data_IF_029829298177
#
_entry.id   IF_029829298177
#
_cell.length_a   1.000
_cell.length_b   1.000
_cell.length_c   1.000
_cell.angle_alpha   90.00
_cell.angle_beta   90.00
_cell.angle_gamma   90.00
#
_symmetry.space_group_name_H-M   'P 1'
#
loop_
_entity.id
_entity.type
_entity.pdbx_description
1 polymer ?
#
# COMPACT_ATOMS: atom_id res chain seq x y z
N UNK A 1 -6.99 -14.17 9.84
CA UNK A 1 -5.99 -13.50 8.56
C UNK A 1 -4.67 -14.75 8.86
N UNK A 2 -4.31 -15.15 9.47
CA UNK A 2 -3.25 -16.00 9.75
C UNK A 2 -3.36 -16.94 8.96
N UNK A 3 -4.31 -17.81 9.51
CA UNK A 3 -5.11 -18.81 9.21
C UNK A 3 -5.25 -18.98 7.93
N UNK A 4 -6.25 -17.97 7.11
CA UNK A 4 -6.20 -17.56 5.87
C UNK A 4 -5.25 -17.30 4.88
N UNK A 5 -4.02 -16.50 5.43
CA UNK A 5 -3.14 -16.71 4.95
C UNK A 5 -1.92 -17.72 4.40
N UNK A 6 -2.46 -18.69 5.56
CA UNK A 6 -1.66 -20.04 5.38
C UNK A 6 -2.17 -20.84 4.74
N UNK A 7 -3.29 -20.69 4.81
CA UNK A 7 -4.42 -21.67 3.59
C UNK A 7 -4.64 -20.74 2.12
N UNK A 8 -3.97 -19.79 2.10
CA UNK A 8 -3.66 -18.97 0.80
C UNK A 8 -2.63 -19.86 0.01
N UNK A 9 -1.49 -19.54 0.90
CA UNK A 9 -0.02 -20.17 0.59
C UNK A 9 0.02 -21.60 0.32
N UNK A 10 -0.48 -22.38 1.03
CA UNK A 10 -1.01 -24.15 0.80
C UNK A 10 -1.32 -24.03 -0.73
N UNK A 11 -2.24 -23.29 -1.10
CA UNK A 11 -3.05 -23.41 -2.39
C UNK A 11 -2.23 -22.85 -3.85
N UNK A 12 -1.13 -22.38 -3.50
CA UNK A 12 -0.15 -21.97 -4.17
C UNK A 12 0.64 -22.92 -4.92
N UNK A 13 0.49 -23.58 -6.28
CA UNK A 13 1.07 -24.41 -6.95
C UNK A 13 2.76 -23.37 -7.45
N UNK A 14 3.72 -23.65 -7.37
CA UNK A 14 5.05 -23.48 -7.19
C UNK A 14 5.02 -23.75 -8.42
N UNK A 15 6.12 -23.14 -9.88
CA UNK A 15 6.36 -23.82 -10.79
C UNK A 15 7.89 -24.73 -10.23
N UNK A 16 8.45 -25.71 -10.89
CA UNK A 16 9.68 -26.08 -10.45
C UNK A 16 10.89 -25.08 -10.67
N UNK A 17 11.01 -24.56 -11.97
CA UNK A 17 11.79 -23.30 -12.44
C UNK A 17 11.60 -22.16 -12.67
N UNK A 18 12.13 -21.08 -12.45
CA UNK A 18 11.52 -19.83 -12.65
C UNK A 18 12.66 -18.94 -12.92
N UNK A 19 12.43 -17.65 -14.43
CA UNK A 19 13.52 -17.49 -15.30
C UNK A 19 13.80 -15.79 -15.08
N UNK A 20 14.66 -15.57 -15.17
CA UNK A 20 14.83 -13.86 -15.20
C UNK A 20 16.00 -13.90 -16.36
N UNK A 21 15.30 -12.86 -17.33
CA UNK A 21 15.77 -11.94 -18.01
C UNK A 21 16.63 -11.18 -17.51
N UNK A 22 18.25 -11.04 -18.01
CA UNK A 22 19.01 -9.82 -17.42
C UNK A 22 19.68 -9.82 -19.03
N UNK A 23 20.16 -8.08 -18.94
CA UNK A 23 21.16 -7.68 -19.84
C UNK A 23 22.61 -7.74 -19.25
N UNK A 24 23.58 -8.48 -20.27
CA UNK A 24 25.05 -8.01 -20.05
C UNK A 24 25.46 -7.06 -19.41
N UNK A 25 25.94 -7.06 -17.76
CA UNK A 25 26.24 -5.39 -17.62
C UNK A 25 26.94 -6.14 -16.29
N UNK A 26 27.67 -5.20 -15.53
CA UNK A 26 28.43 -5.29 -14.61
C UNK A 26 27.73 -5.44 -13.39
N UNK A 27 26.64 -5.23 -13.33
CA UNK A 27 25.51 -5.20 -12.18
C UNK A 27 24.91 -6.71 -12.35
N UNK A 28 24.48 -6.95 -13.62
CA UNK A 28 23.85 -8.53 -13.56
C UNK A 28 25.07 -9.58 -13.62
N UNK A 29 26.17 -9.23 -14.02
CA UNK A 29 27.13 -10.60 -13.81
C UNK A 29 27.66 -10.79 -12.44
N UNK A 30 27.83 -9.37 -11.77
CA UNK A 30 28.34 -9.44 -10.21
C UNK A 30 26.63 -10.15 -9.46
N UNK A 31 25.90 -9.81 -9.57
CA UNK A 31 24.73 -10.55 -8.94
C UNK A 31 24.90 -11.90 -9.06
N UNK A 32 24.78 -12.55 -10.23
CA UNK A 32 25.09 -13.99 -11.00
C UNK A 32 26.44 -14.38 -9.69
N UNK A 33 27.38 -13.88 -9.97
CA UNK A 33 28.77 -14.31 -9.26
C UNK A 33 28.44 -14.28 -7.52
N UNK A 34 27.79 -13.60 -7.54
CA UNK A 34 27.49 -13.76 -6.01
C UNK A 34 26.32 -13.82 -4.98
N UNK A 35 25.90 -14.57 -6.57
CA UNK A 35 24.44 -15.26 -5.64
C UNK A 35 23.11 -14.51 -5.29
N UNK A 36 23.56 -13.13 -5.77
CA UNK A 36 22.20 -12.33 -5.03
C UNK A 36 20.83 -11.97 -5.72
N UNK A 37 20.10 -11.41 -5.53
CA UNK A 37 18.74 -10.86 -5.80
C UNK A 37 19.04 -9.23 -5.44
N UNK A 38 18.54 -8.37 -6.51
CA UNK A 38 18.60 -6.90 -6.58
C UNK A 38 16.55 -7.02 -6.70
N UNK A 39 16.24 -6.45 -5.42
CA UNK A 39 14.93 -5.70 -5.45
C UNK A 39 14.72 -4.51 -6.55
N UNK A 40 13.83 -4.15 -6.64
CA UNK A 40 13.77 -2.89 -7.48
C UNK A 40 12.26 -2.35 -6.90
N UNK A 41 12.16 -1.01 -5.93
CA UNK A 41 11.27 -0.33 -5.94
C UNK A 41 10.22 -0.23 -6.81
N UNK A 42 9.04 -0.52 -6.64
CA UNK A 42 7.51 0.06 -7.61
C UNK A 42 8.02 1.03 -8.29
N UNK A 43 8.18 2.44 -7.64
CA UNK A 43 8.71 3.22 -8.14
C UNK A 43 9.35 3.43 -9.46
N UNK A 44 9.87 2.40 -9.82
CA UNK A 44 10.86 2.38 -10.90
C UNK A 44 10.40 1.67 -12.06
N UNK A 45 9.15 1.04 -11.72
CA UNK A 45 8.69 0.27 -12.46
C UNK A 45 7.81 1.24 -13.98
N UNK A 46 8.18 -0.01 -15.26
CA UNK A 46 8.27 0.82 -16.46
C UNK A 46 6.16 1.21 -16.60
N UNK A 47 5.65 0.02 -16.16
CA UNK A 47 4.33 0.02 -16.15
C UNK A 47 3.56 0.85 -15.10
N UNK A 48 2.68 1.95 -15.38
CA UNK A 48 1.87 2.79 -14.20
C UNK A 48 0.86 1.86 -13.52
N UNK A 49 0.33 0.85 -14.00
CA UNK A 49 -0.34 0.33 -13.41
C UNK A 49 0.04 -1.08 -12.87
N UNK A 50 0.82 -0.77 -12.52
CA UNK A 50 1.98 -2.00 -11.66
C UNK A 50 1.83 -1.14 -9.92
N UNK A 51 1.72 -1.97 -9.31
CA UNK A 51 0.97 -2.06 -8.17
C UNK A 51 -0.24 -0.82 -8.05
N UNK A 52 -1.02 0.08 -8.67
CA UNK A 52 -2.45 0.76 -8.75
C UNK A 52 -3.02 0.51 -7.93
N UNK A 53 -3.65 1.09 -7.17
CA UNK A 53 -4.90 0.75 -6.06
C UNK A 53 -6.14 1.70 -6.75
N UNK A 54 -6.83 1.03 -7.10
CA UNK A 54 -7.97 1.55 -7.11
C UNK A 54 -8.73 2.60 -6.21
N UNK A 55 -9.02 3.66 -5.45
CA UNK A 55 -9.96 4.41 -4.55
C UNK A 55 -10.94 5.04 -5.18
N UNK A 56 -12.10 4.33 -4.59
CA UNK A 56 -13.26 5.78 -4.96
C UNK A 56 -13.26 6.35 -3.95
N UNK A 57 -13.10 7.62 -4.27
CA UNK A 57 -12.82 8.98 -3.43
C UNK A 57 -14.30 9.66 -2.98
N UNK A 58 -15.09 9.58 -4.09
CA UNK A 58 -16.61 9.67 -4.04
C UNK A 58 -17.46 8.73 -3.09
N UNK A 59 -16.86 7.86 -3.04
CA UNK A 59 -17.97 7.27 -2.50
C UNK A 59 -17.55 7.22 -0.51
N UNK A 60 -16.14 7.65 -0.70
CA UNK A 60 -15.15 7.87 0.38
C UNK A 60 -15.83 9.28 1.31
N UNK A 61 -15.75 10.20 0.48
CA UNK A 61 -16.12 11.67 0.53
C UNK A 61 -18.06 11.48 0.78
N UNK A 62 -18.58 10.88 0.13
CA UNK A 62 -20.22 10.84 0.58
C UNK A 62 -20.35 10.21 1.78
N UNK A 63 -19.72 9.36 1.92
CA UNK A 63 -20.13 8.40 3.50
C UNK A 63 -19.42 8.98 4.60
N UNK A 64 -18.33 9.74 4.53
CA UNK A 64 -17.51 10.83 5.39
C UNK A 64 -18.77 12.21 5.64
N UNK A 65 -19.11 12.66 4.80
CA UNK A 65 -20.11 13.71 5.04
C UNK A 65 -21.05 13.53 5.09
N UNK A 66 -21.37 12.34 5.11
CA UNK A 66 -22.92 11.46 5.93
C UNK A 66 -23.00 11.64 6.87
N UNK A 67 -21.71 11.09 7.96
CA UNK A 67 -21.08 10.94 9.19
C UNK A 67 -21.33 12.76 9.91
N UNK A 68 -20.96 13.79 9.36
CA UNK A 68 -21.11 14.72 10.00
C UNK A 68 -22.26 15.75 9.73
N UNK A 69 -23.13 14.96 9.52
CA UNK A 69 -24.36 15.43 8.90
C UNK A 69 -25.83 15.33 10.30
N UNK A 70 -24.94 14.52 11.00
CA UNK A 70 -26.25 14.24 12.35
C UNK A 70 -26.05 15.62 13.27
N UNK A 71 -27.54 15.68 13.68
CA UNK A 71 -27.87 16.92 14.33
C UNK A 71 -26.30 16.64 15.80
N UNK A 72 -26.20 15.79 16.39
CA UNK A 72 -25.33 15.53 17.52
C UNK A 72 -24.24 15.73 17.46
N UNK A 73 -23.36 15.10 15.97
CA UNK A 73 -22.08 15.14 15.74
C UNK A 73 -21.81 16.78 15.47
N UNK A 74 -22.68 17.57 14.89
CA UNK A 74 -22.70 18.91 14.73
C UNK A 74 -22.64 20.11 15.73
N UNK A 75 -23.50 20.09 16.94
CA UNK A 75 -23.31 20.27 17.88
C UNK A 75 -22.32 20.07 18.75
N UNK A 76 -21.87 19.09 18.59
CA UNK A 76 -20.42 18.37 19.47
C UNK A 76 -19.12 19.42 18.39
N UNK A 77 -19.03 19.30 17.33
CA UNK A 77 -17.92 19.85 17.00
C UNK A 77 -18.12 21.39 16.97
N UNK A 78 -19.56 22.16 16.89
CA UNK A 78 -19.35 23.44 17.46
C UNK A 78 -19.30 24.29 18.77
N UNK A 79 -19.49 23.32 19.41
CA UNK A 79 -19.17 23.77 20.79
C UNK A 79 -17.60 23.28 21.41
N UNK A 80 -17.43 22.43 20.65
CA UNK A 80 -15.59 21.95 20.31
C UNK A 80 -14.55 23.38 20.56
N UNK A 81 -15.22 24.20 19.02
CA UNK A 81 -15.09 25.09 18.59
C UNK A 81 -14.65 26.38 19.50
N UNK A 82 -16.06 26.61 19.58
CA UNK A 82 -16.18 27.32 20.65
C UNK A 82 -15.52 27.81 21.93
N UNK A 83 -15.45 26.57 22.63
CA UNK A 83 -14.64 26.67 23.76
C UNK A 83 -13.32 26.76 23.64
N UNK A 84 -12.26 26.35 22.12
CA UNK A 84 -10.78 26.80 21.78
C UNK A 84 -11.28 28.06 21.45
N UNK A 85 -11.66 28.78 21.12
CA UNK A 85 -11.84 30.16 20.14
C UNK A 85 -12.40 31.24 20.76
N UNK A 86 -13.21 30.63 22.03
CA UNK A 86 -13.84 31.75 22.84
C UNK A 86 -13.04 32.92 23.39
N UNK A 87 -11.60 32.79 23.47
CA UNK A 87 -10.87 33.33 24.12
C UNK A 87 -10.52 34.36 23.19
N UNK A 88 -10.32 33.73 21.64
CA UNK A 88 -9.26 35.01 20.97
C UNK A 88 -10.50 35.70 20.05
N UNK A 89 -11.33 35.08 19.93
CA UNK A 89 -12.75 36.02 18.88
C UNK A 89 -13.52 36.97 19.64
N UNK A 90 -13.39 38.48 18.80
CA UNK A 90 -13.87 39.49 19.31
C UNK A 90 -15.61 38.65 19.05
N UNK A 91 -16.86 39.44 19.70
CA UNK A 91 -17.94 39.46 19.40
C UNK A 91 -19.08 39.59 18.21
N UNK A 92 -18.10 40.11 17.77
CA UNK A 92 -18.11 40.57 16.18
C UNK A 92 -18.25 38.85 15.49
N UNK A 93 -16.66 38.58 15.50
CA UNK A 93 -16.30 37.07 15.18
C UNK A 93 -17.06 36.27 15.42
N UNK A 94 -17.19 35.74 16.88
CA UNK A 94 -17.99 35.00 17.31
C UNK A 94 -19.65 34.95 16.85
N UNK A 95 -19.99 36.22 16.52
CA UNK A 95 -21.51 36.11 15.64
C UNK A 95 -21.57 35.47 14.54
N UNK A 96 -20.36 35.43 13.80
CA UNK A 96 -20.30 35.09 12.13
C UNK A 96 -20.44 33.50 12.34
N UNK A 97 -19.70 32.90 13.86
CA UNK A 97 -19.52 31.43 13.66
C UNK A 97 -20.74 30.68 13.83
N UNK A 98 -21.39 30.81 12.75
CA UNK A 98 -22.69 29.58 12.84
C UNK A 98 -22.60 28.56 12.92
N UNK A 99 -23.22 27.25 13.37
CA UNK A 99 -23.08 26.10 13.51
C UNK A 99 -23.07 26.05 11.93
N UNK A 100 -24.05 26.30 10.79
CA UNK A 100 -23.54 25.81 9.47
C UNK A 100 -22.12 26.36 9.09
N UNK A 101 -21.51 27.29 8.97
CA UNK A 101 -20.42 28.15 8.73
C UNK A 101 -19.53 27.48 9.44
N UNK A 102 -19.19 26.63 10.24
CA UNK A 102 -18.58 25.73 11.08
C UNK A 102 -18.41 24.50 10.78
N UNK A 103 -19.68 24.83 10.37
CA UNK A 103 -19.87 22.77 10.06
C UNK A 103 -19.53 22.44 8.81
N UNK A 104 -19.69 23.68 7.55
CA UNK A 104 -19.11 23.54 5.93
C UNK A 104 -17.61 23.86 6.31
N UNK A 105 -17.15 24.69 7.13
CA UNK A 105 -15.37 24.60 6.90
C UNK A 105 -15.22 24.03 7.33
N UNK A 106 -15.22 23.32 8.71
CA UNK A 106 -15.16 21.62 9.07
C UNK A 106 -14.63 20.95 8.05
N UNK A 107 -16.04 20.24 7.52
CA UNK A 107 -16.28 18.90 7.00
C UNK A 107 -15.70 19.14 5.79
N UNK A 108 -15.43 20.60 4.83
CA UNK A 108 -14.55 20.80 3.96
C UNK A 108 -12.97 20.81 4.23
N UNK A 109 -12.73 21.36 5.20
CA UNK A 109 -10.98 20.78 5.17
C UNK A 109 -10.96 20.03 6.07
N UNK A 110 -11.43 19.36 6.86
CA UNK A 110 -11.07 17.95 7.39
C UNK A 110 -11.23 16.79 6.51
N UNK A 111 -12.47 17.08 5.54
CA UNK A 111 -12.61 16.06 4.55
C UNK A 111 -11.51 16.01 3.24
N UNK A 112 -11.10 17.15 3.15
CA UNK A 112 -10.14 16.87 2.11
C UNK A 112 -8.04 16.69 2.78
N UNK A 113 -8.71 16.95 3.43
CA UNK A 113 -7.21 16.52 4.80
C UNK A 113 -7.26 15.30 4.51
N UNK A 114 -8.64 14.05 5.33
CA UNK A 114 -8.55 12.96 4.92
C UNK A 114 -8.45 12.15 3.76
N UNK A 115 -8.98 13.10 2.83
CA UNK A 115 -8.95 12.45 1.40
C UNK A 115 -7.77 12.50 0.51
N UNK A 116 -6.94 13.25 0.83
CA UNK A 116 -5.13 13.60 0.34
C UNK A 116 -4.69 11.95 1.44
N UNK A 117 -4.72 12.29 2.66
CA UNK A 117 -4.36 10.84 3.51
C UNK A 117 -4.85 9.35 2.42
N UNK A 118 -6.15 9.39 2.11
CA UNK A 118 -6.76 8.31 1.49
C UNK A 118 -5.66 7.86 0.02
N UNK A 119 -5.28 9.08 -0.76
CA UNK A 119 -4.83 9.34 -1.65
C UNK A 119 -3.13 8.72 -1.72
N UNK A 120 -2.63 9.57 -0.43
CA UNK A 120 -1.19 9.66 -0.12
C UNK A 120 -1.06 7.85 -0.28
N UNK A 121 -1.73 6.75 0.51
CA UNK A 121 -1.73 5.19 0.02
C UNK A 121 -1.03 4.56 -1.25
N UNK A 122 -1.51 5.27 -1.90
CA UNK A 122 -0.44 5.20 -3.42
C UNK A 122 0.58 4.94 -3.22
N UNK A 123 1.13 6.52 -3.30
CA UNK A 123 2.45 6.80 -3.36
C UNK A 123 3.50 5.94 -1.92
N UNK A 124 2.61 5.23 -1.19
CA UNK A 124 3.56 4.97 -0.01
C UNK A 124 3.74 3.37 -0.44
N UNK A 125 2.61 2.97 -0.67
CA UNK A 125 3.07 1.63 -0.94
C UNK A 125 3.88 1.47 -2.54
N UNK A 126 4.02 2.38 -3.36
CA UNK A 126 4.75 2.39 -4.57
C UNK A 126 5.88 2.57 -4.04
N UNK A 127 6.40 3.18 -3.02
CA UNK A 127 7.81 3.29 -2.25
C UNK A 127 7.98 2.66 -1.51
N UNK A 128 7.48 1.96 -0.78
CA UNK A 128 7.20 0.45 0.14
C UNK A 128 7.34 -0.61 -0.45
N UNK A 129 7.28 -0.79 -1.61
CA UNK A 129 6.71 -2.28 -2.30
C UNK A 129 8.28 -2.30 -3.12
N UNK A 130 9.18 -3.54 -2.69
CA UNK A 130 10.14 -4.07 -3.23
C UNK A 130 9.80 -5.28 -3.96
N UNK A 131 10.16 -4.95 -4.86
CA UNK A 131 10.04 -6.82 -5.50
C UNK A 131 10.77 -7.08 -6.34
N UNK A 132 10.88 -8.04 -7.22
CA UNK A 132 11.75 -8.77 -8.12
C UNK A 132 10.50 -9.97 -8.89
N UNK A 133 10.61 -9.94 -10.10
CA UNK A 133 9.81 -10.68 -10.76
C UNK A 133 10.77 -11.54 -11.62
N UNK A 134 9.85 -12.83 -11.38
CA UNK A 134 10.50 -13.95 -12.38
C UNK A 134 9.40 -14.18 -14.00
N UNK A 135 9.41 -15.04 -14.45
CA UNK A 135 8.62 -15.92 -15.57
C UNK A 135 8.79 -17.43 -15.21
N UNK A 136 7.73 -17.76 -15.60
CA UNK A 136 7.73 -19.46 -15.82
C UNK A 136 8.09 -19.92 -16.85
N UNK A 137 8.47 -18.87 -17.93
CA UNK A 137 8.75 -19.22 -19.31
C UNK A 137 9.91 -18.26 -19.36
N UNK A 138 11.25 -19.00 -19.89
CA UNK A 138 12.64 -19.27 -20.38
C UNK A 138 12.80 -19.26 -21.73
N UNK A 139 11.35 -19.12 -22.66
CA UNK A 139 11.53 -18.61 -23.94
C UNK A 139 10.95 -17.50 -24.57
N UNK A 140 10.25 -16.69 -23.65
CA UNK A 140 9.17 -15.65 -23.95
C UNK A 140 9.99 -14.59 -24.84
N UNK A 141 9.53 -14.55 -26.04
CA UNK A 141 10.36 -13.26 -27.04
C UNK A 141 10.22 -11.69 -26.30
N UNK A 142 9.17 -11.54 -25.43
CA UNK A 142 8.73 -10.20 -25.49
C UNK A 142 9.59 -9.98 -24.30
N UNK A 143 9.92 -10.99 -23.42
CA UNK A 143 11.01 -10.41 -22.27
C UNK A 143 12.60 -10.59 -22.78
N UNK A 144 12.76 -11.42 -23.68
CA UNK A 144 13.99 -11.51 -24.12
C UNK A 144 14.26 -10.01 -25.00
N UNK A 145 13.30 -9.64 -25.85
CA UNK A 145 13.63 -8.39 -26.57
C UNK A 145 13.80 -6.94 -25.33
N UNK A 146 12.64 -7.24 -24.48
CA UNK A 146 12.73 -6.18 -23.26
C UNK A 146 13.79 -6.01 -22.39
N UNK A 147 13.98 -7.26 -21.56
CA UNK A 147 14.73 -7.07 -20.68
C UNK A 147 16.75 -8.32 -20.51
N UNK A 148 16.24 -8.44 -21.50
CA UNK A 148 17.54 -9.02 -22.02
C UNK A 148 18.09 -8.48 -23.41
N UNK A 149 18.32 -7.13 -23.37
CA UNK A 149 19.03 -6.52 -24.38
C UNK A 149 18.83 -6.73 -25.30
N UNK A 150 17.58 -6.31 -26.25
CA UNK A 150 17.45 -7.27 -27.60
C UNK A 150 18.07 -8.82 -27.91
N UNK A 151 17.68 -9.80 -26.60
CA UNK A 151 18.19 -10.89 -27.08
C UNK A 151 19.60 -11.10 -27.40
N UNK A 152 20.49 -10.33 -26.45
CA UNK A 152 21.99 -10.15 -26.23
C UNK A 152 22.26 -9.93 -24.78
N UNK A 153 21.22 -10.33 -24.17
CA UNK A 153 21.57 -10.83 -22.90
C UNK A 153 21.38 -12.29 -22.51
N UNK A 154 20.89 -12.66 -21.37
CA UNK A 154 21.40 -14.04 -20.72
C UNK A 154 19.91 -14.26 -19.61
N UNK A 155 19.49 -15.13 -19.43
CA UNK A 155 18.31 -15.93 -18.62
C UNK A 155 18.96 -16.50 -17.47
N UNK A 156 18.72 -15.35 -16.39
CA UNK A 156 19.04 -16.63 -15.30
C UNK A 156 17.98 -17.51 -14.81
N UNK A 157 17.82 -19.29 -14.53
CA UNK A 157 17.30 -20.22 -14.17
C UNK A 157 17.95 -20.10 -12.37
N UNK A 158 16.54 -20.49 -12.32
CA UNK A 158 16.11 -20.87 -10.84
C UNK A 158 15.33 -21.75 -9.89
N UNK A 159 16.16 -22.92 -9.57
CA UNK A 159 15.43 -24.20 -9.58
C UNK A 159 14.98 -23.87 -7.89
N UNK A 160 13.40 -24.39 -7.87
CA UNK A 160 13.04 -24.23 -6.88
C UNK A 160 12.85 -25.91 -6.04
N UNK A 161 12.97 -27.00 -6.55
CA UNK A 161 12.75 -28.29 -6.00
C UNK A 161 13.61 -28.52 -5.13
N UNK A 162 15.25 -27.52 -4.98
CA UNK A 162 15.54 -27.64 -3.87
C UNK A 162 16.08 -26.28 -3.43
N UNK A 163 15.28 -25.03 -3.30
CA UNK A 163 15.45 -23.75 -3.13
C UNK A 163 14.21 -23.34 -2.75
N UNK A 164 13.23 -23.55 -1.69
CA UNK A 164 12.06 -22.71 -1.95
C UNK A 164 11.83 -21.49 -1.50
N UNK A 165 13.51 -20.75 -1.04
CA UNK A 165 13.15 -19.52 -0.11
C UNK A 165 14.27 -18.73 -1.10
N UNK A 166 13.99 -17.32 -1.00
CA UNK A 166 14.53 -16.15 -0.86
C UNK A 166 15.46 -15.82 0.24
N UNK A 167 16.31 -16.33 0.75
CA UNK A 167 16.76 -15.24 2.04
C UNK A 167 17.49 -14.03 1.99
N UNK A 168 17.21 -13.20 2.98
CA UNK A 168 17.75 -12.26 2.93
C UNK A 168 19.20 -12.30 3.78
N UNK A 169 20.52 -12.70 2.78
CA UNK A 169 21.95 -12.59 3.08
C UNK A 169 22.51 -12.02 3.95
N UNK A 170 21.78 -11.25 5.16
CA UNK A 170 23.08 -11.02 6.34
C UNK A 170 22.52 -12.22 7.66
N UNK A 171 23.65 -12.38 7.52
CA UNK A 171 23.68 -13.49 8.93
C UNK A 171 23.24 -12.77 10.42
N UNK A 172 23.50 -11.47 10.49
CA UNK A 172 23.23 -11.12 11.44
C UNK A 172 21.92 -10.18 11.10
N UNK A 173 21.60 -10.00 12.51
CA UNK A 173 19.92 -9.30 12.38
C UNK A 173 19.91 -7.87 11.57
N UNK A 174 18.83 -7.93 10.72
CA UNK A 174 18.99 -6.93 9.44
C UNK A 174 18.20 -5.51 10.00
N UNK A 175 19.13 -4.37 9.72
CA UNK A 175 18.42 -3.57 10.15
C UNK A 175 16.84 -2.59 9.66
N UNK A 176 16.84 -3.21 8.42
CA UNK A 176 15.53 -3.01 7.77
C UNK A 176 14.20 -3.96 8.57
N UNK A 177 14.61 -4.64 8.15
CA UNK A 177 13.26 -5.72 8.77
C UNK A 177 13.67 -6.55 10.07
N UNK A 178 14.99 -6.83 10.82
CA UNK A 178 14.87 -6.79 12.22
C UNK A 178 14.88 -8.24 12.35
N UNK A 179 14.85 -8.98 11.29
CA UNK A 179 14.87 -10.59 11.49
C UNK A 179 16.09 -11.14 10.57
N UNK A 180 16.77 -12.57 11.14
CA UNK A 180 17.71 -12.81 10.86
C UNK A 180 17.31 -14.07 9.92
N UNK A 181 18.04 -14.21 9.05
CA UNK A 181 17.49 -14.94 8.00
C UNK A 181 16.25 -14.86 7.42
N UNK A 182 15.45 -13.70 7.20
CA UNK A 182 14.47 -13.71 6.43
C UNK A 182 13.75 -13.64 4.83
N UNK A 183 12.91 -15.24 4.98
CA UNK A 183 12.73 -15.57 3.85
C UNK A 183 11.69 -15.21 3.41
N UNK A 184 11.71 -14.95 1.74
CA UNK A 184 11.33 -13.91 1.11
C UNK A 184 9.45 -14.67 0.07
N UNK A 185 8.99 -14.83 0.42
CA UNK A 185 8.05 -16.03 -0.15
C UNK A 185 7.76 -15.18 -1.71
N UNK A 186 7.20 -16.27 -2.61
CA UNK A 186 6.89 -15.87 -4.11
C UNK A 186 5.34 -15.95 -3.77
N UNK A 187 5.00 -15.06 -4.66
CA UNK A 187 3.82 -14.44 -4.83
C UNK A 187 3.54 -14.40 -6.60
N UNK A 188 2.56 -15.77 -7.10
CA UNK A 188 1.84 -15.58 -8.65
C UNK A 188 1.38 -14.30 -8.88
N UNK A 189 1.72 -13.41 -9.88
CA UNK A 189 0.95 -12.30 -10.40
C UNK A 189 -0.64 -12.65 -10.58
N UNK A 190 -1.60 -11.80 -10.46
CA UNK A 190 -2.83 -11.84 -10.92
C UNK A 190 -2.72 -11.21 -11.88
N UNK A 191 -3.46 -11.41 -12.76
CA UNK A 191 -4.01 -10.11 -14.08
C UNK A 191 -5.25 -10.27 -14.10
N UNK A 192 -5.64 -8.89 -14.27
CA UNK A 192 -7.45 -8.78 -14.23
C UNK A 192 -7.28 -7.28 -15.05
N UNK A 193 -8.51 -7.51 -15.35
CA UNK A 193 -9.07 -6.76 -16.47
C UNK A 193 -9.71 -5.20 -15.56
N UNK A 194 -10.18 -5.94 -14.05
CA UNK A 194 -10.02 -4.65 -13.42
C UNK A 194 -9.36 -4.18 -12.18
N UNK A 195 -9.34 -3.35 -12.17
CA UNK A 195 -8.47 -2.67 -10.89
C UNK A 195 -8.55 -3.15 -9.46
N UNK A 196 -7.47 -3.65 -8.88
CA UNK A 196 -7.68 -3.62 -6.89
C UNK A 196 -8.70 -2.74 -6.18
N UNK A 197 -9.81 -3.02 -5.98
CA UNK A 197 -10.43 -2.04 -4.89
C UNK A 197 -10.19 -2.04 -3.52
N UNK A 198 -9.05 -0.99 -3.50
CA UNK A 198 -8.45 -1.10 -2.20
C UNK A 198 -9.34 0.45 -1.60
N UNK A 199 -10.10 0.49 -1.60
CA UNK A 199 -11.38 1.52 -1.16
C UNK A 199 -11.28 1.14 0.08
N UNK A 200 -11.99 0.16 1.32
CA UNK A 200 -11.90 -0.34 1.93
C UNK A 200 -10.68 -0.47 3.27
N UNK A 201 -9.38 0.20 2.50
CA UNK A 201 -8.29 -0.29 3.20
C UNK A 201 -7.96 1.29 3.13
N UNK A 202 -7.97 2.16 2.36
CA UNK A 202 -7.90 3.47 1.85
C UNK A 202 -9.15 3.93 3.06
N UNK A 203 -10.18 3.81 3.52
CA UNK A 203 -10.47 4.14 4.63
C UNK A 203 -9.98 3.77 6.22
N UNK A 204 -9.47 2.74 5.56
CA UNK A 204 -9.04 2.43 7.44
C UNK A 204 -7.31 3.59 7.57
N UNK A 205 -7.03 3.92 6.70
CA UNK A 205 -5.86 4.07 6.36
C UNK A 205 -5.97 6.14 7.17
N UNK A 206 -7.04 6.85 6.41
CA UNK A 206 -8.24 7.41 6.85
C UNK A 206 -8.86 7.21 8.29
N UNK A 207 -8.91 6.31 8.48
CA UNK A 207 -9.42 6.54 10.18
C UNK A 207 -8.39 6.46 10.77
N UNK A 208 -7.28 5.65 10.81
CA UNK A 208 -6.44 5.72 11.55
C UNK A 208 -5.46 7.08 11.63
N UNK A 209 -5.33 7.58 10.68
CA UNK A 209 -5.02 8.85 10.42
C UNK A 209 -5.87 10.28 11.08
N UNK A 210 -6.90 9.89 11.64
CA UNK A 210 -7.86 10.28 12.19
C UNK A 210 -7.94 10.40 13.80
N UNK A 211 -7.81 9.23 13.70
CA UNK A 211 -7.33 8.46 15.53
C UNK A 211 -5.93 9.14 16.15
N UNK A 212 -4.75 9.37 15.33
CA UNK A 212 -3.91 9.64 15.91
C UNK A 212 -3.79 11.19 15.52
N UNK A 213 -4.37 12.40 14.86
CA UNK A 213 -4.45 13.03 15.36
C UNK A 213 -5.65 13.59 16.10
N UNK A 214 -6.36 13.24 16.63
CA UNK A 214 -7.43 13.38 17.21
C UNK A 214 -7.28 12.37 18.98
N UNK A 215 -5.87 11.73 18.76
CA UNK A 215 -5.57 11.11 19.97
C UNK A 215 -6.69 10.25 20.84
N UNK A 216 -7.80 9.83 19.74
CA UNK A 216 -8.74 8.69 19.63
C UNK A 216 -8.06 7.24 19.68
N UNK A 217 -8.43 5.99 20.39
CA UNK A 217 -8.19 4.78 20.01
C UNK A 217 -9.49 4.58 19.21
N UNK A 218 -9.01 2.99 17.88
CA UNK A 218 -9.51 2.63 17.03
C UNK A 218 -10.15 1.68 17.86
N UNK A 219 -11.54 1.47 17.86
CA UNK A 219 -12.39 0.81 18.14
C UNK A 219 -11.93 -0.90 17.59
N UNK A 220 -11.50 -1.72 18.69
CA UNK A 220 -10.95 -3.59 18.33
C UNK A 220 -11.92 -4.03 16.92
N UNK A 221 -13.27 -3.47 16.73
CA UNK A 221 -14.32 -4.33 15.84
C UNK A 221 -13.83 -3.45 14.49
N UNK A 222 -13.07 -2.19 14.19
CA UNK A 222 -12.87 -1.57 12.86
C UNK A 222 -11.32 -2.28 12.56
N UNK A 223 -11.03 -3.21 13.44
CA UNK A 223 -9.62 -4.39 13.30
C UNK A 223 -10.18 -5.45 12.57
N UNK A 224 -11.02 -5.70 13.41
CA UNK A 224 -11.89 -7.37 12.68
C UNK A 224 -11.97 -7.30 11.43
N UNK A 225 -13.09 -5.79 10.97
CA UNK A 225 -13.55 -5.92 9.85
C UNK A 225 -12.66 -5.89 8.82
N UNK A 226 -11.14 -5.28 8.62
CA UNK A 226 -10.29 -5.29 7.96
C UNK A 226 -9.75 -6.99 7.43
N UNK A 227 -9.93 -7.69 8.73
CA UNK A 227 -9.46 -9.08 8.13
C UNK A 227 -9.73 -10.01 6.87
N UNK A 228 -10.83 -9.61 6.89
CA UNK A 228 -11.57 -10.24 5.48
C UNK A 228 -11.49 -9.55 4.10
N UNK A 229 -10.51 -8.24 3.88
CA UNK A 229 -9.74 -7.60 2.91
C UNK A 229 -8.85 -7.41 2.46
N UNK A 230 -8.08 -8.36 3.18
CA UNK A 230 -6.87 -8.47 3.01
C UNK A 230 -6.52 -10.20 2.77
#
# INVERSE_FOLDING_TARGET
IVAEREQLFKSIKYPKLLFRYRPVSTKSLEALRTNKLYFSSANYYDDPFDTFLHIDIEAIRKEYLSAFQTPESTEAVVDGVKSLLGNILSEEQAAQFTVENVTNALSHGLTESFLNAALSLRDEVKKDTWSVCFSENGFNEVLWLKYADQHRGFVQIYDLENNDNFLCGKQEKCANCGIKNYGTPLYPIYYSDTPYDATKFAKFVMLRKIAETTATQIPPELYAGMGSAL
#
